data_IF_132278651300
#
_entry.id   IF_132278651300
#
_cell.length_a   1.000
_cell.length_b   1.000
_cell.length_c   1.000
_cell.angle_alpha   90.00
_cell.angle_beta   90.00
_cell.angle_gamma   90.00
#
_symmetry.space_group_name_H-M   'P 1'
#
loop_
_entity.id
_entity.type
_entity.pdbx_description
1 polymer ?
#
# COMPACT_ATOMS: atom_id res chain seq x y z
N UNK A 1 -5.89 -35.72 7.76
CA UNK A 1 -6.03 -34.87 8.81
C UNK A 1 -6.10 -33.32 8.13
N UNK A 2 -7.02 -32.44 9.15
CA UNK A 2 -7.75 -31.17 8.40
C UNK A 2 -6.67 -30.41 8.04
N UNK A 3 -5.74 -29.59 8.56
CA UNK A 3 -4.86 -29.10 8.05
C UNK A 3 -3.90 -29.60 6.66
N UNK A 4 -4.12 -30.93 6.13
CA UNK A 4 -3.56 -31.82 4.97
C UNK A 4 -4.80 -31.61 3.81
N UNK A 5 -5.88 -31.19 4.44
CA UNK A 5 -6.74 -30.81 3.39
C UNK A 5 -7.14 -29.58 3.26
N UNK A 6 -6.71 -28.28 3.69
CA UNK A 6 -6.63 -27.26 4.09
C UNK A 6 -5.64 -26.89 2.95
N UNK A 7 -4.70 -27.31 3.00
CA UNK A 7 -3.51 -27.00 2.31
C UNK A 7 -3.30 -27.59 0.54
N UNK A 8 -3.83 -28.30 0.44
CA UNK A 8 -4.11 -29.52 -0.59
C UNK A 8 -5.15 -29.05 -1.55
N UNK A 9 -6.20 -29.00 -1.06
CA UNK A 9 -7.57 -28.78 -1.57
C UNK A 9 -7.93 -27.44 -1.58
N UNK A 10 -8.30 -26.63 -0.66
CA UNK A 10 -8.98 -25.59 -0.18
C UNK A 10 -8.18 -24.49 -0.65
N UNK A 11 -6.87 -24.44 0.06
CA UNK A 11 -6.02 -22.80 -0.27
C UNK A 11 -5.79 -23.11 -1.32
N UNK A 12 -5.05 -24.03 -2.34
CA UNK A 12 -5.06 -23.70 -3.83
C UNK A 12 -6.13 -23.63 -4.98
N UNK A 13 -7.60 -23.73 -4.34
CA UNK A 13 -9.04 -24.12 -5.22
C UNK A 13 -8.91 -22.12 -4.69
N UNK A 14 -9.23 -21.44 -3.83
CA UNK A 14 -9.09 -20.05 -3.34
C UNK A 14 -8.47 -19.42 -3.50
N UNK A 15 -6.55 -20.01 -3.98
CA UNK A 15 -5.56 -18.72 -4.17
C UNK A 15 -5.72 -17.96 -5.28
N UNK A 16 -6.41 -18.11 -6.34
CA UNK A 16 -6.98 -17.02 -7.13
C UNK A 16 -7.30 -15.73 -6.61
N UNK A 17 -8.55 -15.96 -5.75
CA UNK A 17 -9.35 -15.06 -4.90
C UNK A 17 -8.38 -14.34 -3.88
N UNK A 18 -7.54 -15.40 -3.25
CA UNK A 18 -6.35 -14.67 -2.37
C UNK A 18 -5.59 -14.14 -2.93
N UNK A 19 -5.08 -13.94 -3.56
CA UNK A 19 -3.74 -13.81 -4.73
C UNK A 19 -4.21 -11.68 -5.32
N UNK A 20 -6.10 -12.05 -5.31
CA UNK A 20 -6.68 -11.00 -5.77
C UNK A 20 -6.81 -10.16 -4.45
N UNK A 21 -7.61 -10.82 -3.76
CA UNK A 21 -7.45 -10.05 -2.27
C UNK A 21 -6.37 -9.03 -1.41
N UNK A 22 -5.04 -10.31 -1.69
CA UNK A 22 -4.33 -9.80 -1.32
C UNK A 22 -3.64 -8.44 -1.77
N UNK A 23 -3.67 -7.91 -3.36
CA UNK A 23 -3.06 -7.37 -3.83
C UNK A 23 -4.47 -5.64 -3.57
N UNK A 24 -5.53 -6.57 -3.48
CA UNK A 24 -6.44 -4.88 -3.36
C UNK A 24 -5.93 -4.32 -2.02
N UNK A 25 -5.63 -5.33 -0.61
CA UNK A 25 -5.52 -5.19 0.16
C UNK A 25 -4.02 -4.23 0.37
N UNK A 26 -2.74 -5.02 -0.91
CA UNK A 26 -1.69 -3.69 -0.75
C UNK A 26 -2.32 -2.74 -1.06
N UNK A 27 -2.78 -2.14 -1.89
CA UNK A 27 -3.25 -1.38 -2.76
C UNK A 27 -3.82 -0.03 -1.47
N UNK A 28 -4.95 -0.89 -0.90
CA UNK A 28 -5.58 0.08 0.23
C UNK A 28 -4.63 0.47 0.97
N UNK A 29 -3.63 -0.39 1.66
CA UNK A 29 -2.37 -0.25 3.06
C UNK A 29 -1.34 0.97 2.16
N UNK A 30 -0.75 0.97 0.91
CA UNK A 30 -0.78 2.11 -0.08
C UNK A 30 -0.82 3.18 0.29
N UNK A 31 -2.18 3.44 0.65
CA UNK A 31 -3.60 4.99 0.57
C UNK A 31 -3.28 5.25 1.98
N UNK A 32 -2.89 4.27 2.97
CA UNK A 32 -3.45 4.18 4.18
C UNK A 32 -2.36 5.21 5.21
N UNK A 33 -2.33 6.34 5.02
CA UNK A 33 -1.20 7.40 6.27
C UNK A 33 -1.58 7.68 7.47
N UNK A 34 -2.85 7.39 7.80
CA UNK A 34 -3.14 7.87 9.04
C UNK A 34 -3.02 6.77 9.99
N UNK A 35 -2.78 5.54 9.69
CA UNK A 35 -2.49 4.58 10.84
C UNK A 35 -0.98 4.55 10.81
N UNK A 36 -0.01 4.90 9.83
CA UNK A 36 1.40 5.34 9.92
C UNK A 36 1.50 6.38 10.68
N UNK A 37 0.88 7.93 10.74
CA UNK A 37 0.99 8.70 11.23
C UNK A 37 0.88 8.50 13.00
N UNK A 38 0.16 7.36 13.54
CA UNK A 38 0.04 7.50 15.13
C UNK A 38 1.22 6.57 15.21
N UNK A 39 1.40 5.51 14.93
CA UNK A 39 2.95 4.76 14.75
C UNK A 39 4.11 5.49 14.34
N UNK A 40 4.03 6.53 13.68
CA UNK A 40 5.57 7.04 13.23
C UNK A 40 6.59 7.70 14.68
N UNK A 41 7.36 7.46 14.71
CA UNK A 41 8.83 7.36 15.47
C UNK A 41 9.57 8.79 14.82
N UNK A 42 10.04 9.72 15.70
CA UNK A 42 10.64 10.65 15.59
C UNK A 42 11.84 10.41 14.41
N UNK A 43 12.70 9.10 14.35
CA UNK A 43 13.85 8.23 13.54
C UNK A 43 13.12 7.97 11.90
N UNK A 44 11.59 7.99 12.35
CA UNK A 44 11.06 6.60 10.73
C UNK A 44 9.71 7.65 9.89
N UNK A 45 10.44 8.22 9.57
CA UNK A 45 8.88 8.93 8.40
C UNK A 45 8.86 8.43 7.16
N UNK A 46 7.83 7.54 7.10
CA UNK A 46 7.23 6.96 5.84
C UNK A 46 6.64 8.54 5.10
N UNK A 47 6.82 8.54 3.77
CA UNK A 47 6.91 9.25 2.18
C UNK A 47 5.32 9.92 2.47
N UNK A 48 4.50 9.26 2.64
CA UNK A 48 3.06 9.82 2.79
C UNK A 48 3.13 10.61 4.12
N UNK A 49 3.74 10.35 5.27
CA UNK A 49 3.51 11.13 6.48
C UNK A 49 4.33 12.54 6.22
N UNK A 50 5.68 12.44 5.45
CA UNK A 50 5.98 13.49 4.91
C UNK A 50 5.90 14.15 3.93
N UNK A 51 4.58 13.92 3.80
CA UNK A 51 3.93 14.70 2.41
C UNK A 51 2.70 15.21 3.49
N UNK A 52 2.09 14.68 4.18
CA UNK A 52 0.97 15.25 5.06
C UNK A 52 1.76 16.43 6.05
N UNK A 53 2.51 16.11 7.00
CA UNK A 53 3.28 16.79 7.57
C UNK A 53 3.68 18.32 7.02
N UNK A 54 4.31 18.15 5.96
CA UNK A 54 4.47 18.73 5.25
C UNK A 54 3.43 20.18 4.79
N UNK A 55 2.13 19.84 4.03
CA UNK A 55 1.23 20.55 4.00
C UNK A 55 0.68 21.36 5.45
N UNK A 56 0.77 20.81 6.48
CA UNK A 56 1.23 21.68 7.82
C UNK A 56 1.81 22.78 7.85
N UNK A 57 3.28 22.96 6.67
CA UNK A 57 4.14 23.46 6.84
C UNK A 57 3.93 24.27 5.93
N UNK A 58 5.18 24.57 4.98
CA UNK A 58 5.82 25.68 4.16
C UNK A 58 5.36 24.46 2.74
N UNK A 59 4.57 24.48 1.91
CA UNK A 59 5.06 23.84 0.54
C UNK A 59 5.76 23.91 0.13
N UNK A 60 6.82 23.43 -0.34
CA UNK A 60 7.86 23.78 -1.48
C UNK A 60 7.12 23.09 -2.43
N UNK A 61 8.06 23.97 -3.52
CA UNK A 61 7.97 23.19 -5.04
C UNK A 61 8.54 21.39 -5.52
N UNK A 62 9.08 21.30 -4.50
CA UNK A 62 9.92 19.87 -4.41
C UNK A 62 9.24 18.99 -4.06
N UNK A 63 8.56 19.49 -2.79
CA UNK A 63 7.40 18.45 -2.02
C UNK A 63 6.47 17.90 -3.18
N UNK A 64 6.01 18.89 -4.59
CA UNK A 64 5.11 18.56 -4.90
C UNK A 64 5.57 17.65 -6.22
N UNK A 65 6.93 18.14 -6.57
CA UNK A 65 7.48 16.71 -7.75
C UNK A 65 7.43 15.72 -6.72
N UNK A 66 7.53 15.75 -5.61
CA UNK A 66 7.79 13.86 -4.80
C UNK A 66 6.48 13.08 -5.19
N UNK A 67 5.57 13.86 -4.91
CA UNK A 67 3.71 13.68 -4.62
C UNK A 67 3.12 13.21 -6.22
N UNK A 68 3.33 14.18 -6.79
CA UNK A 68 3.49 13.58 -8.30
C UNK A 68 3.75 12.26 -8.86
N UNK A 69 5.18 12.13 -8.36
CA UNK A 69 6.01 10.55 -8.71
C UNK A 69 5.54 9.74 -7.97
N UNK A 70 5.18 9.60 -6.34
CA UNK A 70 4.66 8.89 -5.65
C UNK A 70 3.09 8.30 -6.13
N UNK A 71 2.03 9.36 -6.39
CA UNK A 71 1.02 9.48 -7.32
C UNK A 71 1.17 8.39 -8.49
N UNK A 72 1.91 8.38 -9.10
CA UNK A 72 2.25 8.37 -10.55
C UNK A 72 2.87 6.60 -10.00
N UNK A 73 3.69 6.32 -9.40
CA UNK A 73 4.26 4.86 -9.21
C UNK A 73 3.09 4.34 -8.41
N UNK A 74 2.44 4.96 -7.45
CA UNK A 74 1.07 3.88 -6.83
C UNK A 74 -0.21 3.73 -8.10
N UNK A 75 -0.20 4.11 -9.19
CA UNK A 75 -1.06 4.54 -10.12
C UNK A 75 -0.58 3.27 -11.06
N UNK A 76 0.82 3.14 -11.16
CA UNK A 76 1.27 1.80 -11.97
C UNK A 76 1.16 0.53 -11.25
N UNK A 77 1.43 0.93 -9.75
CA UNK A 77 0.82 -0.52 -9.46
C UNK A 77 -0.28 -1.39 -9.97
N UNK A 78 -1.19 -0.09 -9.02
CA UNK A 78 -2.94 -0.58 -8.99
C UNK A 78 -3.02 -1.51 -10.27
N UNK A 79 -2.63 -0.28 -11.39
CA UNK A 79 -2.80 -0.61 -12.85
C UNK A 79 -1.95 -2.36 -13.47
N UNK A 80 -1.09 -2.50 -13.05
CA UNK A 80 -0.70 -3.60 -13.36
C UNK A 80 -1.17 -4.88 -12.87
N UNK A 81 -1.47 -4.66 -11.53
CA UNK A 81 -2.45 -5.45 -10.10
C UNK A 81 -3.84 -5.55 -11.47
N UNK A 82 -4.06 -4.40 -11.58
CA UNK A 82 -6.00 -4.42 -12.30
C UNK A 82 -5.77 -5.69 -13.61
N UNK A 83 -4.21 -5.91 -14.08
CA UNK A 83 -4.29 -7.20 -15.17
C UNK A 83 -3.36 -8.00 -15.24
N UNK A 84 -3.49 -8.43 -14.18
CA UNK A 84 -3.38 -9.70 -13.36
C UNK A 84 -4.74 -10.81 -13.34
#
# INVERSE_FOLDING_TARGET
>A
PPLQVFFSVTLPAVMPGVITGSLLMFILALNEFLVSLLLVDARIVTLPVLIYNSIRSIITPDLAAISVVFIACSAVAVFLLDRL
#
